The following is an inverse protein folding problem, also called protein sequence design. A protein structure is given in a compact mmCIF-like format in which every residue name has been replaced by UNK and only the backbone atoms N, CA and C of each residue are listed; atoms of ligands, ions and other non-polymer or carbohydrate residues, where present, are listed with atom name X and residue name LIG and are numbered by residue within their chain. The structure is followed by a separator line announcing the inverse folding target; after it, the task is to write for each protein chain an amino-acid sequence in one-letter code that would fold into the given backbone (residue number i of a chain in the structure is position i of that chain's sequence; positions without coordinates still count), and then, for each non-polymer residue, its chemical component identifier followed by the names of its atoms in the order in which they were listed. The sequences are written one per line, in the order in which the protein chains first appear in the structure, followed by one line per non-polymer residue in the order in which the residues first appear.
data_IF_749270795751
#
_entry.id   IF_749270795751
#
_cell.length_a   1.000
_cell.length_b   1.000
_cell.length_c   1.000
_cell.angle_alpha   90.00
_cell.angle_beta   90.00
_cell.angle_gamma   90.00
#
_symmetry.space_group_name_H-M   'P 1'
#
loop_
_entity.id
_entity.type
_entity.pdbx_description
1 polymer ?
#
# COMPACT_ATOMS: atom_id res chain seq x y z
N UNK A 1 -12.38 75.74 8.66
CA UNK A 1 -12.16 75.61 10.30
C UNK A 1 -13.66 74.50 10.34
N UNK A 2 -13.37 73.27 10.31
CA UNK A 2 -14.27 72.35 11.37
C UNK A 2 -14.22 71.11 10.33
N UNK A 3 -13.69 70.07 11.17
CA UNK A 3 -13.49 68.66 10.34
C UNK A 3 -14.53 67.64 10.61
N UNK A 4 -14.90 67.30 10.27
CA UNK A 4 -15.62 65.75 10.23
C UNK A 4 -14.91 64.49 9.45
N UNK A 5 -14.42 63.82 10.66
CA UNK A 5 -13.97 62.40 9.91
C UNK A 5 -14.83 61.56 9.64
N UNK A 6 -14.80 60.97 8.67
CA UNK A 6 -15.55 59.91 7.91
C UNK A 6 -13.94 58.94 8.73
N UNK A 7 -14.46 58.23 9.83
CA UNK A 7 -13.94 57.04 10.21
C UNK A 7 -14.18 55.34 9.44
N UNK A 8 -13.49 55.75 8.52
CA UNK A 8 -13.32 54.06 7.75
C UNK A 8 -13.78 52.65 8.77
N UNK A 9 -14.87 52.10 8.84
CA UNK A 9 -14.98 51.06 9.13
C UNK A 9 -14.55 49.81 8.57
N UNK A 10 -12.96 49.66 8.43
CA UNK A 10 -12.47 48.36 7.71
C UNK A 10 -13.30 46.89 8.79
N UNK A 11 -14.36 47.14 8.18
CA UNK A 11 -14.72 45.16 8.34
C UNK A 11 -13.80 44.64 7.49
N UNK A 12 -12.80 43.93 8.83
CA UNK A 12 -12.12 42.81 8.64
C UNK A 12 -13.17 41.86 8.21
N UNK A 13 -13.43 41.05 6.87
CA UNK A 13 -14.32 39.92 6.98
C UNK A 13 -13.59 39.32 7.54
N UNK A 14 -14.22 38.45 8.99
CA UNK A 14 -13.71 37.43 9.82
C UNK A 14 -13.97 35.88 8.62
N UNK A 15 -12.84 35.41 7.95
CA UNK A 15 -12.73 34.36 7.70
C UNK A 15 -13.45 33.55 7.70
N UNK A 16 -14.74 32.77 6.97
CA UNK A 16 -15.84 32.23 7.61
C UNK A 16 -14.73 30.67 8.59
N UNK A 17 -15.24 30.40 9.48
CA UNK A 17 -15.05 29.44 10.36
C UNK A 17 -15.07 27.84 9.42
N UNK A 18 -13.36 27.32 8.82
CA UNK A 18 -13.06 26.39 8.59
C UNK A 18 -14.01 25.17 8.68
N UNK A 19 -15.00 24.64 7.75
CA UNK A 19 -15.68 23.70 8.15
C UNK A 19 -14.78 22.34 7.88
N UNK A 20 -15.24 21.37 9.22
CA UNK A 20 -14.52 19.86 8.86
C UNK A 20 -14.32 19.58 7.65
N UNK A 21 -14.81 19.75 6.32
CA UNK A 21 -14.67 19.31 5.19
C UNK A 21 -13.71 20.54 4.94
N UNK A 22 -13.57 21.16 5.15
CA UNK A 22 -12.46 22.75 4.55
C UNK A 22 -11.10 21.90 5.58
N UNK A 23 -10.84 21.40 6.59
CA UNK A 23 -9.98 21.17 7.12
C UNK A 23 -9.20 19.77 6.67
N UNK A 24 -10.04 18.84 6.66
CA UNK A 24 -9.64 17.30 6.15
C UNK A 24 -9.12 17.71 4.38
N UNK A 25 -9.20 18.64 3.85
CA UNK A 25 -9.03 18.89 2.60
C UNK A 25 -7.63 19.26 2.44
N UNK A 26 -7.24 19.92 3.41
CA UNK A 26 -6.24 20.51 3.78
C UNK A 26 -5.27 19.92 4.51
N UNK A 27 -5.42 18.48 5.04
CA UNK A 27 -4.85 17.60 5.90
C UNK A 27 -4.32 16.63 4.42
N UNK A 28 -5.69 16.50 3.55
CA UNK A 28 -5.41 15.69 2.65
C UNK A 28 -4.13 15.71 1.82
N UNK A 29 -3.97 17.69 1.09
CA UNK A 29 -2.87 18.23 0.42
C UNK A 29 -1.73 17.89 1.47
N UNK A 30 -1.88 18.14 2.33
CA UNK A 30 -0.62 18.05 3.01
C UNK A 30 0.10 16.68 3.28
N UNK A 31 -0.61 15.63 3.55
CA UNK A 31 -0.27 14.41 3.07
C UNK A 31 -0.07 13.85 2.15
N UNK A 32 -0.64 14.44 0.66
CA UNK A 32 0.28 14.34 -0.67
C UNK A 32 1.45 14.97 -0.77
N UNK A 33 1.81 16.05 -0.23
CA UNK A 33 3.23 17.01 -0.16
C UNK A 33 3.71 16.37 0.81
N UNK A 34 4.09 15.13 1.15
CA UNK A 34 4.95 14.49 2.51
C UNK A 34 4.89 14.98 3.67
N UNK A 35 4.12 16.15 3.93
CA UNK A 35 3.61 17.17 4.91
C UNK A 35 3.53 16.85 6.30
N UNK A 36 3.82 15.36 6.49
CA UNK A 36 2.65 14.46 7.73
C UNK A 36 2.51 14.89 9.04
N UNK A 37 3.05 15.29 9.65
CA UNK A 37 3.07 16.16 10.97
C UNK A 37 2.20 16.79 10.95
N UNK A 38 2.40 18.07 10.10
CA UNK A 38 1.31 18.93 9.70
C UNK A 38 -0.36 18.47 9.37
N UNK A 39 -0.21 17.26 8.16
CA UNK A 39 -1.23 16.64 8.14
C UNK A 39 -2.20 16.31 9.30
N UNK A 40 -1.37 15.54 10.50
CA UNK A 40 -2.11 14.91 11.44
C UNK A 40 -2.49 16.30 12.49
N UNK A 41 -1.72 17.20 12.57
CA UNK A 41 -2.50 18.29 13.24
C UNK A 41 -3.82 18.82 12.89
N UNK A 42 -3.86 19.07 11.69
CA UNK A 42 -5.34 19.12 10.76
C UNK A 42 -6.64 18.04 10.99
N UNK A 43 -5.80 16.63 11.37
CA UNK A 43 -6.91 15.97 11.76
C UNK A 43 -7.75 15.86 13.16
N UNK A 44 -6.04 15.74 13.21
CA UNK A 44 -6.13 15.52 15.59
C UNK A 44 -7.57 17.59 15.72
N UNK A 45 -6.89 18.65 14.85
CA UNK A 45 -8.02 19.28 14.91
C UNK A 45 -9.36 19.44 14.88
N UNK A 46 -9.86 18.69 13.81
CA UNK A 46 -10.89 17.76 13.38
C UNK A 46 -11.65 17.06 14.29
N UNK A 47 -10.72 15.91 14.75
CA UNK A 47 -11.61 15.18 15.53
C UNK A 47 -11.78 16.13 17.34
N UNK A 48 -11.12 16.77 17.43
CA UNK A 48 -11.20 17.73 18.81
C UNK A 48 -12.57 18.81 19.14
N UNK A 49 -13.21 18.79 17.76
CA UNK A 49 -14.53 19.59 17.17
C UNK A 49 -15.65 19.16 17.97
N UNK A 50 -15.81 19.68 18.75
CA UNK A 50 -17.77 19.33 20.15
C UNK A 50 -18.65 18.47 18.96
N UNK A 51 -18.86 19.04 17.63
CA UNK A 51 -20.19 18.49 16.64
C UNK A 51 -19.49 17.55 16.17
N UNK A 52 -18.33 16.73 15.94
CA UNK A 52 -17.79 15.93 15.20
C UNK A 52 -18.86 14.63 14.94
N UNK A 53 -19.32 14.40 13.62
CA UNK A 53 -19.83 13.12 13.64
C UNK A 53 -19.27 12.66 13.19
N UNK A 54 -19.93 10.91 13.44
CA UNK A 54 -19.21 9.48 13.54
C UNK A 54 -18.08 9.11 12.08
N UNK A 55 -19.22 9.70 11.02
CA UNK A 55 -18.69 9.82 9.43
C UNK A 55 -17.20 10.61 9.91
N UNK A 56 -17.20 11.44 9.69
CA UNK A 56 -16.29 12.58 9.94
C UNK A 56 -14.75 11.94 11.07
N UNK A 57 -15.38 11.40 12.13
CA UNK A 57 -14.45 10.65 13.06
C UNK A 57 -13.89 9.62 12.42
N UNK A 58 -14.21 8.58 11.57
CA UNK A 58 -13.96 7.69 10.93
C UNK A 58 -13.26 7.63 10.20
N UNK A 59 -13.01 8.85 9.16
CA UNK A 59 -12.34 9.60 7.71
C UNK A 59 -11.34 10.19 8.73
N UNK A 60 -10.79 10.73 9.48
CA UNK A 60 -10.15 11.12 10.45
C UNK A 60 -8.84 10.22 10.74
N UNK A 61 -9.82 9.12 11.36
CA UNK A 61 -9.14 7.89 12.02
C UNK A 61 -7.96 7.25 10.96
N UNK A 62 -8.96 6.95 9.81
CA UNK A 62 -8.35 6.30 8.32
C UNK A 62 -7.26 7.33 8.74
N UNK A 63 -7.18 8.54 8.27
CA UNK A 63 -5.89 9.23 7.61
C UNK A 63 -5.07 9.52 8.84
N UNK A 64 -5.12 9.44 9.65
CA UNK A 64 -4.71 9.11 11.13
C UNK A 64 -3.81 7.81 10.96
N UNK A 65 -3.95 6.81 10.99
CA UNK A 65 -3.84 5.79 10.64
C UNK A 65 -2.92 5.35 9.60
N UNK A 66 -2.81 6.28 8.24
CA UNK A 66 -1.97 6.74 7.20
C UNK A 66 -1.21 7.29 7.37
N UNK A 67 -1.35 8.53 8.06
CA UNK A 67 0.06 9.35 8.49
C UNK A 67 0.99 8.92 9.51
N UNK A 68 0.16 8.40 10.34
CA UNK A 68 1.33 7.40 11.22
C UNK A 68 2.02 6.05 11.04
N UNK A 69 1.48 5.85 9.47
CA UNK A 69 2.63 4.84 8.94
C UNK A 69 3.43 5.28 8.24
N UNK A 70 2.89 6.26 7.33
CA UNK A 70 4.42 7.03 6.87
C UNK A 70 5.20 8.03 7.58
N UNK A 71 5.17 8.29 9.13
CA UNK A 71 5.86 8.68 9.98
C UNK A 71 6.70 7.41 10.58
N UNK A 72 6.69 5.77 10.63
CA UNK A 72 6.57 4.58 11.49
C UNK A 72 6.25 4.80 12.43
N UNK A 73 5.46 5.21 13.15
CA UNK A 73 4.46 5.08 14.30
C UNK A 73 3.10 4.09 14.40
N UNK A 74 4.21 2.67 13.95
CA UNK A 74 3.05 1.61 13.78
C UNK A 74 2.23 1.30 14.99
N UNK A 75 2.50 1.08 16.06
CA UNK A 75 1.41 1.02 17.03
C UNK A 75 0.40 2.46 16.89
N UNK A 76 0.52 3.03 17.25
CA UNK A 76 -0.51 4.85 16.99
C UNK A 76 -1.39 4.67 15.34
N UNK A 77 -0.83 4.19 14.42
CA UNK A 77 -1.15 3.70 13.27
C UNK A 77 -2.08 2.38 13.20
N UNK A 78 -2.42 1.42 13.85
CA UNK A 78 -2.83 0.39 14.68
C UNK A 78 -3.72 0.83 15.20
N UNK A 79 -3.70 1.78 16.61
CA UNK A 79 -4.59 1.95 16.92
C UNK A 79 -5.96 2.96 16.47
N UNK A 80 -5.41 4.16 15.11
CA UNK A 80 -5.95 4.59 14.68
C UNK A 80 -7.05 3.86 13.76
N UNK A 81 -6.52 2.35 13.32
CA UNK A 81 -7.82 1.28 12.48
C UNK A 81 -7.99 0.82 12.77
N UNK A 82 -7.51 0.71 14.14
CA UNK A 82 -9.18 -0.29 14.97
C UNK A 82 -10.04 0.56 15.22
N UNK A 83 -9.70 1.81 15.87
CA UNK A 83 -10.81 2.90 16.29
C UNK A 83 -12.01 3.14 14.99
N UNK A 84 -11.18 3.17 13.64
CA UNK A 84 -11.47 3.19 11.99
C UNK A 84 -13.17 2.42 12.25
N UNK A 85 -12.44 0.90 11.87
CA UNK A 85 -12.91 -0.24 11.99
C UNK A 85 -14.04 -0.28 13.22
N UNK A 86 -13.77 -0.14 14.40
CA UNK A 86 -15.02 -0.10 15.14
C UNK A 86 -15.86 0.94 15.33
N UNK A 87 -15.71 2.06 13.93
CA UNK A 87 -16.90 2.85 14.14
C UNK A 87 -17.59 2.18 12.61
N UNK A 88 -16.66 1.41 11.80
CA UNK A 88 -17.33 1.01 10.44
C UNK A 88 -18.32 0.07 10.70
N UNK A 89 -18.19 -0.46 12.01
CA UNK A 89 -18.85 -1.51 12.25
C UNK A 89 -20.61 -0.66 12.92
N UNK A 90 -20.25 -0.09 13.27
CA UNK A 90 -21.58 0.86 14.00
C UNK A 90 -22.09 1.41 13.33
N UNK A 91 -21.82 1.92 12.13
CA UNK A 91 -22.40 2.19 10.64
C UNK A 91 -23.24 1.19 10.07
N UNK A 92 -24.78 1.59 9.90
CA UNK A 92 -25.72 1.10 9.73
C UNK A 92 -25.83 0.92 7.62
N UNK A 93 -24.74 1.11 6.81
CA UNK A 93 -24.92 1.04 5.67
C UNK A 93 -24.69 -0.47 5.33
N UNK A 94 -24.94 -0.76 4.34
CA UNK A 94 -24.79 -2.04 3.88
C UNK A 94 -23.92 -2.69 3.04
N UNK A 95 -23.55 -1.51 1.55
CA UNK A 95 -22.52 -2.78 0.81
C UNK A 95 -21.50 -2.29 0.85
N UNK A 96 -21.28 -0.73 0.88
CA UNK A 96 -20.30 0.58 1.06
C UNK A 96 -19.57 0.23 2.30
N UNK A 97 -19.69 -0.17 3.16
CA UNK A 97 -19.32 -0.42 4.76
C UNK A 97 -17.85 -2.00 4.32
N UNK A 98 -18.60 -2.39 3.68
CA UNK A 98 -17.99 -4.15 3.39
C UNK A 98 -17.14 -3.52 3.01
N UNK A 99 -17.00 -2.88 1.62
CA UNK A 99 -15.86 -2.80 0.92
C UNK A 99 -14.99 -1.58 2.34
N UNK A 100 -15.09 -0.94 2.49
CA UNK A 100 -14.16 -0.01 3.58
C UNK A 100 -13.74 -1.00 4.71
N UNK A 101 -14.66 -1.94 5.19
CA UNK A 101 -13.87 -2.84 6.20
C UNK A 101 -12.71 -3.70 5.85
N UNK A 102 -12.92 -3.75 4.20
CA UNK A 102 -11.53 -4.29 4.08
C UNK A 102 -10.40 -4.06 4.07
N UNK A 103 -10.78 -2.55 3.32
CA UNK A 103 -9.97 -1.98 2.94
C UNK A 103 -9.47 -1.12 4.15
N UNK A 104 -9.69 -0.83 5.54
CA UNK A 104 -9.04 -1.17 6.91
C UNK A 104 -8.65 -2.71 7.40
N UNK A 105 -8.85 -3.42 7.10
CA UNK A 105 -8.49 -4.95 7.16
C UNK A 105 -6.80 -4.90 6.44
N UNK A 106 -7.09 -4.33 5.27
CA UNK A 106 -6.13 -4.16 4.22
C UNK A 106 -4.53 -3.18 4.72
N UNK A 107 -5.42 -2.46 5.21
CA UNK A 107 -4.22 -1.20 5.87
C UNK A 107 -3.64 -1.62 7.00
N UNK A 108 -4.69 -2.71 7.93
CA UNK A 108 -4.14 -2.95 9.25
C UNK A 108 -3.01 -4.37 8.82
N UNK A 109 -2.97 -5.33 7.62
CA UNK A 109 -1.96 -6.09 7.14
C UNK A 109 -1.06 -5.32 6.87
N UNK A 110 -1.17 -4.43 6.48
CA UNK A 110 0.01 -3.64 5.92
C UNK A 110 1.26 -2.72 6.71
N UNK A 111 0.29 -2.99 8.05
CA UNK A 111 0.92 -1.86 9.47
C UNK A 111 2.11 -3.15 9.84
N UNK A 112 0.75 -4.72 10.04
CA UNK A 112 1.72 -5.91 10.77
C UNK A 112 2.77 -6.28 9.72
N UNK A 113 2.66 -6.42 8.51
CA UNK A 113 3.79 -6.49 7.44
C UNK A 113 5.43 -5.64 8.06
N UNK A 114 5.05 -4.34 8.15
CA UNK A 114 6.02 -3.03 8.05
C UNK A 114 6.72 -3.01 10.05
N UNK A 115 6.00 -4.28 10.61
CA UNK A 115 6.72 -4.34 11.62
C UNK A 115 7.34 -5.77 11.63
N UNK A 116 7.11 -6.27 10.85
CA UNK A 116 7.98 -7.61 10.15
C UNK A 116 6.99 -8.96 10.99
N UNK A 117 5.54 -8.54 11.37
CA UNK A 117 4.78 -9.59 11.85
C UNK A 117 4.18 -10.20 10.83
N UNK A 118 4.65 -11.00 10.21
CA UNK A 118 4.18 -11.63 8.77
C UNK A 118 2.98 -12.18 8.98
N UNK A 119 3.00 -13.38 10.23
CA UNK A 119 1.61 -14.05 10.19
C UNK A 119 0.78 -13.08 10.33
N UNK A 120 0.89 -12.39 11.47
CA UNK A 120 -0.46 -11.39 11.84
C UNK A 120 -0.81 -10.36 10.55
N UNK A 121 0.03 -10.07 9.62
CA UNK A 121 -0.17 -9.43 8.17
C UNK A 121 -0.84 -10.25 7.51
N UNK A 122 -0.43 -11.97 6.93
CA UNK A 122 -1.24 -12.46 5.85
C UNK A 122 -2.72 -12.62 6.99
N UNK A 123 -2.95 -13.14 7.63
CA UNK A 123 -4.16 -13.11 9.14
C UNK A 123 -5.28 -12.09 8.68
N UNK A 124 -4.47 -10.82 8.68
CA UNK A 124 -5.33 -9.92 8.20
C UNK A 124 -5.69 -9.23 6.76
N UNK A 125 -4.87 -10.07 6.06
CA UNK A 125 -5.45 -10.35 4.52
C UNK A 125 -5.94 -11.07 4.04
N UNK A 126 -6.28 -12.49 4.96
CA UNK A 126 -7.31 -13.29 4.67
C UNK A 126 -8.62 -12.89 4.70
N UNK A 127 -8.72 -12.21 6.09
CA UNK A 127 -9.97 -11.14 6.80
C UNK A 127 -10.29 -10.70 5.37
N UNK A 128 -9.82 -10.23 4.73
CA UNK A 128 -10.12 -8.52 3.62
C UNK A 128 -10.62 -9.62 2.39
N UNK A 129 -9.94 -11.05 1.79
CA UNK A 129 -10.66 -11.18 1.39
C UNK A 129 -11.92 -11.83 1.59
N UNK A 130 -12.45 -12.71 3.03
CA UNK A 130 -13.14 -13.30 2.91
C UNK A 130 -14.26 -12.03 3.22
N UNK A 131 -14.00 -10.79 3.57
CA UNK A 131 -15.18 -9.35 3.35
C UNK A 131 -15.64 -9.15 1.97
N UNK A 132 -14.59 -9.32 1.34
CA UNK A 132 -14.66 -8.91 -0.27
C UNK A 132 -15.10 -9.92 -1.34
N UNK A 133 -15.08 -11.72 -0.73
CA UNK A 133 -15.89 -12.38 -1.35
C UNK A 133 -17.44 -12.03 -0.94
N UNK A 134 -17.92 -11.52 -0.07
CA UNK A 134 -19.33 -11.54 0.02
C UNK A 134 -20.16 -10.15 -0.36
N UNK A 135 -19.13 -9.49 -1.72
CA UNK A 135 -19.44 -8.54 -2.88
C UNK A 135 -19.00 -8.30 -3.78
N UNK A 136 -19.70 -7.83 -4.03
CA UNK A 136 -19.00 -7.52 -6.19
C UNK A 136 -17.99 -6.18 -5.84
N UNK A 137 -16.67 -6.84 -5.51
CA UNK A 137 -15.32 -6.09 -5.09
C UNK A 137 -14.45 -5.72 -6.91
N UNK A 138 -13.83 -4.75 -6.70
CA UNK A 138 -12.74 -4.60 -7.81
C UNK A 138 -11.61 -5.82 -7.91
N UNK A 139 -11.38 -6.34 -9.25
CA UNK A 139 -11.03 -7.14 -9.17
C UNK A 139 -9.12 -7.04 -9.07
N UNK A 140 -8.85 -5.55 -9.26
CA UNK A 140 -7.87 -4.91 -8.99
C UNK A 140 -7.30 -4.88 -7.22
N UNK A 141 -8.33 -4.80 -6.35
CA UNK A 141 -7.97 -4.55 -5.03
C UNK A 141 -7.71 -5.96 -4.67
N UNK A 142 -8.64 -7.09 -4.93
CA UNK A 142 -8.36 -8.53 -5.10
C UNK A 142 -6.98 -9.09 -5.18
N UNK A 143 -6.50 -8.95 -6.09
CA UNK A 143 -5.53 -9.12 -6.90
C UNK A 143 -3.88 -8.61 -6.24
N UNK A 144 -4.17 -7.26 -5.99
CA UNK A 144 -3.21 -6.53 -4.85
C UNK A 144 -3.14 -7.34 -3.51
N UNK A 145 -4.04 -7.57 -3.22
CA UNK A 145 -4.08 -8.42 -1.56
C UNK A 145 -3.30 -9.68 -2.10
N UNK A 146 -3.98 -10.88 -3.50
CA UNK A 146 -2.83 -11.63 -3.61
C UNK A 146 -1.37 -11.70 -3.70
N UNK A 147 -0.86 -10.37 -4.64
CA UNK A 147 0.41 -10.29 -4.66
C UNK A 147 0.97 -9.99 -2.80
N UNK A 148 0.10 -9.05 -2.52
CA UNK A 148 0.64 -9.00 -0.95
C UNK A 148 1.02 -10.17 0.07
N UNK A 149 -0.09 -11.40 0.08
CA UNK A 149 -0.03 -12.49 0.37
C UNK A 149 1.38 -13.45 -0.20
N UNK A 150 1.16 -13.39 -1.53
CA UNK A 150 2.43 -14.15 -2.06
C UNK A 150 3.91 -13.92 -1.61
N UNK A 151 4.27 -12.17 -1.75
CA UNK A 151 5.58 -11.02 -0.84
C UNK A 151 5.48 -12.13 0.60
N UNK A 152 4.45 -11.97 1.65
CA UNK A 152 4.49 -12.77 2.47
C UNK A 152 4.71 -14.38 2.48
N UNK A 153 4.23 -15.15 2.32
CA UNK A 153 4.90 -16.59 2.17
C UNK A 153 6.26 -16.86 1.44
N UNK A 154 6.90 -16.21 0.59
CA UNK A 154 7.97 -15.63 0.05
C UNK A 154 8.89 -15.59 1.16
N UNK A 155 8.85 -14.29 2.27
CA UNK A 155 9.22 -14.15 3.20
C UNK A 155 9.43 -14.74 4.47
N UNK A 156 8.13 -16.03 4.79
CA UNK A 156 7.81 -17.00 5.33
C UNK A 156 8.68 -18.35 5.06
N UNK A 157 9.30 -18.68 3.38
CA UNK A 157 9.43 -19.86 3.24
C UNK A 157 8.48 -20.62 2.55
N UNK A 158 7.34 -20.57 2.90
CA UNK A 158 6.00 -21.11 1.93
C UNK A 158 6.32 -21.09 0.54
N UNK A 159 6.88 -21.41 -0.53
CA UNK A 159 6.93 -21.38 -1.36
C UNK A 159 6.02 -21.89 -2.40
N UNK A 160 5.10 -22.92 -2.33
CA UNK A 160 4.09 -23.40 -2.69
C UNK A 160 3.48 -22.23 -2.76
N UNK A 161 2.72 -21.58 -1.49
CA UNK A 161 1.61 -20.58 -1.38
C UNK A 161 1.63 -19.58 -2.02
N UNK A 162 3.37 -19.27 -1.94
CA UNK A 162 3.60 -17.72 -2.64
C UNK A 162 3.45 -17.58 -4.02
N UNK A 163 3.83 -18.97 -4.78
CA UNK A 163 3.52 -19.48 -6.22
C UNK A 163 2.22 -19.48 -6.61
N UNK A 164 1.44 -20.03 -5.77
CA UNK A 164 0.21 -20.38 -5.96
C UNK A 164 -0.72 -18.58 -6.16
N UNK A 165 -0.03 -17.84 -5.43
CA UNK A 165 -0.75 -16.22 -5.20
C UNK A 165 -0.47 -15.24 -5.71
N UNK A 166 0.86 -15.43 -6.46
CA UNK A 166 1.52 -14.78 -7.68
C UNK A 166 0.73 -15.37 -8.87
N UNK A 167 0.55 -16.20 -9.08
CA UNK A 167 0.08 -16.94 -9.90
C UNK A 167 -1.60 -16.63 -10.08
N UNK A 168 -2.53 -16.75 -9.12
CA UNK A 168 -3.69 -16.08 -8.93
C UNK A 168 -3.55 -14.66 -9.29
N UNK A 169 -2.90 -14.03 -8.95
CA UNK A 169 -2.77 -12.52 -9.07
C UNK A 169 -2.60 -12.08 -10.53
N UNK A 170 -1.99 -12.80 -11.44
CA UNK A 170 -1.91 -12.56 -12.57
C UNK A 170 -2.80 -13.26 -13.29
N UNK A 171 -3.40 -13.74 -13.02
CA UNK A 171 -4.80 -14.43 -14.16
C UNK A 171 -5.56 -13.68 -13.64
N UNK A 172 -6.02 -12.66 -12.52
CA UNK A 172 -7.05 -11.86 -12.05
C UNK A 172 -6.34 -10.57 -13.25
N UNK A 173 -5.06 -9.91 -13.21
CA UNK A 173 -4.57 -8.53 -13.77
C UNK A 173 -4.63 -9.30 -15.21
N UNK A 174 -4.40 -10.12 -15.83
CA UNK A 174 -4.99 -10.21 -17.40
C UNK A 174 -6.20 -10.27 -17.62
N UNK A 175 -6.94 -10.21 -17.18
CA UNK A 175 -8.53 -10.45 -17.45
C UNK A 175 -9.19 -8.71 -17.29
N UNK A 176 -7.69 -8.20 -17.19
CA UNK A 176 -8.36 -6.66 -17.12
C UNK A 176 -7.70 -5.47 -17.34
N UNK A 177 -6.04 -6.08 -17.68
CA UNK A 177 -5.26 -5.51 -18.30
C UNK A 177 -4.63 -5.44 -19.58
N UNK A 178 -4.34 -4.81 -20.39
CA UNK A 178 -3.57 -5.46 -21.80
C UNK A 178 -2.73 -6.18 -21.13
N UNK A 179 -2.27 -7.07 -22.36
CA UNK A 179 -1.26 -8.15 -22.79
C UNK A 179 -0.16 -7.90 -22.14
N UNK A 180 0.97 -6.54 -22.72
CA UNK A 180 2.18 -6.34 -21.91
C UNK A 180 2.18 -5.23 -21.29
N UNK A 181 0.94 -5.08 -19.97
CA UNK A 181 1.09 -4.06 -18.84
C UNK A 181 1.90 -4.10 -17.97
N UNK A 182 3.11 -3.08 -17.81
CA UNK A 182 4.03 -3.02 -16.90
C UNK A 182 3.99 -3.78 -15.44
N UNK A 183 2.67 -3.73 -15.25
CA UNK A 183 2.57 -4.72 -13.89
C UNK A 183 2.57 -5.82 -13.88
N UNK A 184 2.93 -6.78 -15.01
CA UNK A 184 2.99 -8.07 -15.54
C UNK A 184 4.70 -8.00 -14.47
N UNK A 185 5.26 -6.91 -14.97
CA UNK A 185 6.68 -7.17 -15.23
C UNK A 185 7.19 -7.04 -13.63
N UNK A 186 6.27 -6.69 -12.96
CA UNK A 186 6.54 -6.32 -11.50
C UNK A 186 6.38 -7.53 -10.69
N UNK A 187 5.07 -8.40 -11.27
CA UNK A 187 4.92 -10.01 -11.22
C UNK A 187 6.05 -10.86 -10.96
N UNK A 188 6.53 -10.62 -12.59
CA UNK A 188 7.43 -11.16 -12.63
C UNK A 188 8.84 -11.57 -12.49
N UNK A 189 9.07 -10.47 -11.74
CA UNK A 189 10.42 -9.62 -10.57
C UNK A 189 10.18 -10.18 -9.14
N UNK A 190 9.20 -10.68 -9.06
CA UNK A 190 8.56 -10.60 -7.54
C UNK A 190 8.78 -12.26 -7.62
N UNK A 191 8.46 -12.90 -8.67
CA UNK A 191 8.37 -14.42 -8.74
C UNK A 191 9.75 -15.10 -9.02
N UNK A 192 10.32 -13.95 -9.53
CA UNK A 192 11.84 -14.23 -9.57
C UNK A 192 12.80 -14.32 -8.28
N UNK A 193 12.36 -13.35 -7.25
CA UNK A 193 12.69 -13.08 -6.07
C UNK A 193 12.45 -14.51 -5.24
N UNK A 194 11.16 -14.62 -5.14
CA UNK A 194 10.99 -15.74 -4.64
C UNK A 194 11.44 -17.27 -5.08
N UNK A 195 11.95 -17.23 -6.31
CA UNK A 195 12.84 -18.58 -6.86
C UNK A 195 13.67 -18.44 -6.38
N UNK A 196 14.49 -17.27 -6.39
CA UNK A 196 15.69 -17.01 -6.09
C UNK A 196 15.75 -17.54 -4.43
N UNK A 197 15.07 -17.08 -3.79
CA UNK A 197 15.32 -17.24 -2.24
C UNK A 197 15.06 -18.66 -2.51
N UNK A 198 14.31 -19.30 -2.95
CA UNK A 198 14.18 -21.19 -2.73
C UNK A 198 15.46 -21.73 -3.37
N UNK A 199 16.50 -21.01 -4.00
CA UNK A 199 17.82 -21.06 -4.69
C UNK A 199 17.75 -22.25 -5.80
N UNK A 200 16.46 -21.92 -6.57
CA UNK A 200 16.44 -22.26 -7.98
C UNK A 200 16.51 -20.91 -8.58
N UNK A 201 17.94 -20.87 -8.99
CA UNK A 201 18.70 -19.93 -10.13
C UNK A 201 18.17 -19.71 -11.04
N UNK A 202 17.84 -21.17 -11.86
CA UNK A 202 17.10 -21.08 -13.54
C UNK A 202 15.92 -20.12 -13.41
N UNK A 203 14.95 -20.65 -12.58
CA UNK A 203 13.37 -20.52 -12.42
C UNK A 203 13.56 -19.00 -12.13
N UNK A 204 14.56 -18.46 -11.32
CA UNK A 204 14.79 -16.95 -10.91
C UNK A 204 14.78 -16.50 -11.98
N UNK A 205 15.97 -16.28 -12.87
CA UNK A 205 16.70 -16.29 -14.09
C UNK A 205 15.62 -15.86 -15.62
N UNK A 206 14.68 -17.04 -15.13
CA UNK A 206 13.41 -16.80 -15.92
C UNK A 206 12.55 -16.06 -16.16
N UNK A 207 12.40 -15.69 -14.72
CA UNK A 207 11.00 -15.10 -14.58
C UNK A 207 11.55 -13.31 -14.31
N UNK A 208 12.96 -13.69 -14.05
CA UNK A 208 13.65 -11.53 -14.17
C UNK A 208 13.92 -11.39 -15.96
N UNK A 209 14.10 -12.13 -16.82
CA UNK A 209 13.81 -11.96 -17.83
C UNK A 209 12.48 -11.96 -18.75
N UNK A 210 11.85 -12.66 -18.03
CA UNK A 210 10.57 -12.06 -18.68
C UNK A 210 10.03 -10.45 -18.32
N UNK A 211 10.64 -9.97 -16.85
CA UNK A 211 9.85 -8.93 -16.23
C UNK A 211 10.89 -7.93 -16.66
N UNK A 212 11.72 -8.12 -17.44
CA UNK A 212 12.85 -7.13 -18.22
C UNK A 212 12.49 -6.77 -19.21
N UNK A 213 11.76 -8.36 -19.93
CA UNK A 213 11.55 -7.99 -21.12
C UNK A 213 9.76 -7.51 -21.54
N UNK A 214 8.65 -7.67 -20.21
CA UNK A 214 7.94 -6.67 -20.29
C UNK A 214 8.29 -5.00 -20.43
N UNK A 215 8.82 -4.93 -18.94
CA UNK A 215 9.74 -3.38 -18.94
C UNK A 215 9.82 -2.57 -20.35
N UNK A 216 10.50 -3.52 -20.66
CA UNK A 216 11.57 -3.40 -22.40
C UNK A 216 10.50 -2.59 -23.37
N UNK A 217 9.51 -3.01 -23.22
CA UNK A 217 8.64 -2.78 -24.14
C UNK A 217 7.94 -1.35 -24.47
N UNK A 218 8.09 -0.56 -22.66
CA UNK A 218 7.56 0.58 -22.57
C UNK A 218 8.79 1.69 -21.65
N UNK A 219 9.74 1.04 -21.47
CA UNK A 219 11.28 1.65 -20.52
C UNK A 219 12.04 1.92 -21.61
N UNK A 220 13.04 2.95 -21.73
CA UNK A 220 14.02 2.59 -22.27
C UNK A 220 15.09 2.07 -21.61
N UNK A 221 16.46 1.69 -22.05
CA UNK A 221 17.38 0.84 -21.66
C UNK A 221 17.96 1.36 -20.38
N UNK A 222 17.89 3.42 -19.97
CA UNK A 222 18.85 4.04 -19.47
C UNK A 222 17.72 4.18 -17.95
N UNK A 223 16.52 2.95 -18.14
CA UNK A 223 14.92 3.32 -17.10
C UNK A 223 16.21 2.17 -15.82
N UNK A 224 16.00 2.97 -14.20
CA UNK A 224 16.33 2.17 -13.12
C UNK A 224 15.89 0.84 -12.94
N UNK A 225 14.12 0.65 -13.66
CA UNK A 225 13.68 -0.86 -13.65
C UNK A 225 14.84 -1.85 -14.62
N UNK A 226 15.03 -1.06 -15.69
CA UNK A 226 16.03 -2.09 -16.58
C UNK A 226 17.41 -2.18 -16.11
N UNK A 227 18.06 -1.33 -15.57
CA UNK A 227 19.32 -1.38 -14.86
C UNK A 227 19.54 -1.82 -13.71
N UNK A 228 18.54 -1.87 -12.51
CA UNK A 228 18.46 -2.59 -11.59
C UNK A 228 18.39 -4.20 -12.13
N UNK A 229 17.31 -4.66 -12.97
CA UNK A 229 17.12 -5.91 -13.52
C UNK A 229 18.13 -6.46 -14.08
N UNK A 230 19.00 -6.03 -14.88
CA UNK A 230 20.18 -6.55 -15.57
C UNK A 230 21.36 -6.96 -14.64
N UNK A 231 21.76 -6.18 -13.37
CA UNK A 231 22.25 -6.35 -12.52
C UNK A 231 21.60 -7.28 -11.34
N UNK A 232 20.49 -7.32 -11.10
CA UNK A 232 19.84 -8.59 -10.84
C UNK A 232 20.61 -10.08 -11.40
N UNK A 233 20.12 -10.37 -12.62
CA UNK A 233 20.12 -11.24 -13.99
C UNK A 233 21.04 -11.49 -13.67
N UNK A 234 22.43 -10.29 -13.71
CA UNK A 234 24.11 -10.78 -13.46
C UNK A 234 24.64 -11.53 -12.39
N UNK A 235 24.01 -10.85 -11.42
CA UNK A 235 24.18 -11.10 -9.97
C UNK A 235 23.59 -13.04 -9.37
N UNK A 236 22.48 -13.28 -10.22
CA UNK A 236 22.03 -14.73 -10.09
C UNK A 236 22.45 -15.56 -11.37
N UNK A 237 23.16 -15.13 -12.74
CA UNK A 237 23.53 -16.20 -13.62
C UNK A 237 25.24 -16.39 -12.61
N UNK A 238 25.94 -15.88 -11.87
CA UNK A 238 27.11 -15.54 -11.41
C UNK A 238 26.95 -16.48 -9.99
N UNK A 239 25.72 -16.86 -9.47
CA UNK A 239 25.57 -17.48 -8.68
C UNK A 239 25.13 -19.12 -9.17
N UNK A 240 24.26 -18.90 -10.01
CA UNK A 240 24.15 -20.31 -10.91
C UNK A 240 25.75 -20.91 -11.37
N UNK A 241 26.25 -20.10 -12.02
CA UNK A 241 27.62 -20.47 -12.64
C UNK A 241 28.42 -21.24 -11.10
N UNK A 242 28.34 -20.67 -10.10
CA UNK A 242 29.35 -21.20 -8.64
C UNK A 242 28.50 -22.39 -8.38
N UNK A 243 27.28 -22.53 -8.64
CA UNK A 243 26.50 -23.93 -8.12
C UNK A 243 26.80 -24.91 -8.84
N UNK A 244 26.50 -24.30 -9.78
CA UNK A 244 26.58 -25.66 -11.20
C UNK A 244 28.16 -26.59 -10.80
N UNK A 245 29.26 -25.49 -10.89
CA UNK A 245 30.92 -26.20 -10.48
C UNK A 245 30.69 -26.66 -9.27
N UNK A 246 30.20 -26.66 -8.27
CA UNK A 246 29.74 -27.00 -6.90
C UNK A 246 30.94 -26.53 -5.77
N UNK A 247 30.58 -25.12 -5.93
CA UNK A 247 31.45 -23.95 -5.07
C UNK A 247 30.80 -24.45 -3.69
N UNK A 248 31.86 -24.72 -2.74
CA UNK A 248 30.89 -24.86 -1.20
C UNK A 248 29.96 -23.12 -1.09
N UNK A 249 28.73 -23.51 -0.29
CA UNK A 249 27.77 -22.46 -0.27
C UNK A 249 28.37 -20.91 1.13
N UNK A 250 29.19 -21.35 1.61
CA UNK A 250 29.92 -20.39 2.50
C UNK A 250 30.64 -19.07 1.55
N UNK A 251 31.04 -19.36 0.56
CA UNK A 251 31.85 -18.45 -0.27
C UNK A 251 30.69 -17.63 -1.60
N UNK A 252 30.11 -17.41 -1.12
CA UNK A 252 28.52 -17.15 -1.92
C UNK A 252 27.81 -15.95 -1.23
N UNK A 253 28.21 -15.35 -0.22
CA UNK A 253 27.94 -14.35 0.69
C UNK A 253 28.83 -12.88 0.26
#
# INVERSE_FOLDING_TARGET
MSDENIIGTSTTAAVPPKTCNDLFSQGDILFWQCEYEKAKEYFEQILNQPSITLIHSARCYNSLGAVNAELKNYDEALNNYHKHLAILEKLETPETRKSDIAKCHISIGKIYSLKEDYVGAIDWYQQALSVLSTINSSSDLISNIHHDLANLYTKTKQFDLAEKHFTTALEMDRQQLEEDHPKFGQTYANMGVMYYCQEDYKQALKYFFEAQRTWQKFLPASHVYIDSMEKTIRKVESKLGMYIQGVPKVMIT
#
